data_IF_392939291051
#
_entry.id   IF_392939291051
#
_cell.length_a   1.000
_cell.length_b   1.000
_cell.length_c   1.000
_cell.angle_alpha   90.00
_cell.angle_beta   90.00
_cell.angle_gamma   90.00
#
_symmetry.space_group_name_H-M   'P 1'
#
loop_
_entity.id
_entity.type
_entity.pdbx_description
1 polymer ?
#
# COMPACT_ATOMS: atom_id res chain seq x y z
N UNK A 1 24.50 19.09 -5.64
CA UNK A 1 23.41 19.02 -4.71
C UNK A 1 22.77 17.21 -4.51
N UNK A 2 22.88 17.00 -3.61
CA UNK A 2 21.49 16.25 -3.55
C UNK A 2 20.36 16.34 -4.13
N UNK A 3 19.93 15.17 -4.67
CA UNK A 3 18.58 15.23 -4.97
C UNK A 3 17.38 14.77 -3.95
N UNK A 4 16.29 15.88 -3.76
CA UNK A 4 15.28 15.48 -2.94
C UNK A 4 14.56 14.33 -3.60
N UNK A 5 14.22 13.10 -2.70
CA UNK A 5 13.45 12.06 -2.79
C UNK A 5 11.89 11.82 -1.72
N UNK A 6 11.13 11.18 -2.43
CA UNK A 6 9.98 10.55 -2.04
C UNK A 6 9.87 9.35 -1.66
N UNK A 7 9.63 8.82 -0.84
CA UNK A 7 9.45 7.57 -0.80
C UNK A 7 8.03 7.04 -0.05
N UNK A 8 7.17 6.24 -0.95
CA UNK A 8 6.09 5.24 -0.25
C UNK A 8 6.67 4.31 0.29
N UNK A 9 6.80 3.60 1.36
CA UNK A 9 7.25 2.87 2.47
C UNK A 9 6.03 2.16 2.96
N UNK A 10 5.63 1.29 2.12
CA UNK A 10 4.35 0.58 1.46
C UNK A 10 4.41 -0.69 1.88
N UNK A 11 3.87 -1.81 2.45
CA UNK A 11 3.87 -2.90 3.33
C UNK A 11 3.84 -3.91 1.98
N UNK A 12 3.48 -3.75 0.85
CA UNK A 12 4.12 -4.61 -0.29
C UNK A 12 4.94 -3.88 -0.66
N UNK A 13 5.12 -2.92 -1.38
CA UNK A 13 6.85 -2.29 -2.27
C UNK A 13 6.92 -1.29 -1.63
N UNK A 14 8.29 -1.27 -1.94
CA UNK A 14 8.76 0.77 -1.99
C UNK A 14 8.64 1.16 -2.98
N UNK A 15 8.11 2.26 -3.50
CA UNK A 15 8.25 3.26 -4.24
C UNK A 15 8.97 4.76 -3.90
N UNK A 16 10.53 4.76 -4.77
CA UNK A 16 11.00 6.07 -4.59
C UNK A 16 11.05 7.07 -5.78
N UNK A 17 10.28 8.52 -5.77
CA UNK A 17 10.73 9.44 -6.28
C UNK A 17 11.42 9.96 -6.11
N UNK A 18 12.41 10.38 -7.59
CA UNK A 18 13.65 11.57 -7.07
C UNK A 18 13.14 13.08 -7.79
N UNK A 19 13.26 14.11 -7.29
CA UNK A 19 13.24 15.15 -7.52
C UNK A 19 13.51 15.07 -9.25
N UNK A 20 12.73 15.60 -9.85
CA UNK A 20 13.35 15.72 -11.89
C UNK A 20 13.03 14.18 -12.91
N UNK A 21 13.03 12.80 -11.62
CA UNK A 21 13.70 12.19 -12.49
C UNK A 21 11.68 11.18 -12.45
N UNK A 22 11.31 11.38 -11.38
CA UNK A 22 10.10 10.35 -11.40
C UNK A 22 10.22 9.32 -10.35
N UNK A 23 9.81 8.34 -10.45
CA UNK A 23 9.87 7.07 -10.14
C UNK A 23 10.96 6.80 -10.83
N UNK A 24 12.00 6.23 -9.50
CA UNK A 24 12.99 5.40 -9.77
C UNK A 24 13.29 3.88 -9.55
N UNK A 25 12.69 3.89 -8.54
CA UNK A 25 12.94 2.28 -7.92
C UNK A 25 11.13 1.88 -7.25
N UNK A 26 10.89 0.90 -7.58
CA UNK A 26 9.41 0.15 -7.49
C UNK A 26 10.14 -1.62 -7.29
N UNK A 27 10.28 -1.41 -5.90
CA UNK A 27 10.50 -2.69 -5.23
C UNK A 27 9.69 -3.39 -4.12
N UNK A 28 9.77 -4.56 -4.31
CA UNK A 28 8.71 -5.54 -2.56
C UNK A 28 9.56 -4.74 -1.37
N UNK A 29 8.88 -4.55 -0.80
CA UNK A 29 8.96 -4.55 0.73
C UNK A 29 9.56 -5.96 1.60
N UNK A 30 10.64 -6.44 1.02
CA UNK A 30 11.02 -7.91 1.15
C UNK A 30 12.46 -8.09 1.45
N UNK A 31 13.08 -8.73 2.71
CA UNK A 31 14.37 -9.05 2.74
C UNK A 31 14.50 -10.69 2.94
N UNK A 32 15.94 -11.08 2.32
CA UNK A 32 15.81 -11.94 2.67
C UNK A 32 17.45 -12.56 3.92
N UNK A 33 17.66 -12.93 5.39
CA UNK A 33 18.54 -13.18 5.89
C UNK A 33 19.18 -14.63 6.00
N UNK A 34 20.29 -14.56 5.89
CA UNK A 34 21.10 -15.79 6.51
C UNK A 34 21.08 -16.06 7.79
N UNK A 35 20.49 -16.52 8.55
CA UNK A 35 20.46 -17.02 9.95
C UNK A 35 21.40 -17.11 10.90
N UNK A 36 22.48 -17.90 10.16
CA UNK A 36 23.65 -18.33 11.17
C UNK A 36 24.72 -17.22 10.81
N UNK A 37 24.40 -16.20 10.09
CA UNK A 37 25.21 -15.48 9.93
C UNK A 37 24.98 -14.01 10.65
N UNK A 38 23.71 -14.09 10.39
CA UNK A 38 22.59 -12.74 11.01
C UNK A 38 23.26 -11.82 10.29
N UNK A 39 23.48 -11.96 8.73
CA UNK A 39 23.32 -11.47 7.17
C UNK A 39 22.62 -11.29 6.18
N UNK A 40 22.24 -9.75 6.30
CA UNK A 40 21.27 -9.61 4.44
C UNK A 40 22.09 -9.88 3.33
N UNK A 41 21.35 -11.32 2.82
CA UNK A 41 21.34 -11.91 1.86
C UNK A 41 20.85 -11.52 0.25
N UNK A 42 19.86 -10.59 0.17
CA UNK A 42 19.03 -10.16 -0.39
C UNK A 42 17.94 -9.38 0.13
N UNK A 43 17.76 -8.52 -1.32
CA UNK A 43 16.43 -7.14 -0.69
C UNK A 43 15.63 -6.93 -2.06
N UNK A 44 14.40 -6.67 -1.52
CA UNK A 44 13.57 -6.09 -2.89
C UNK A 44 13.28 -7.71 -3.72
N UNK A 45 13.11 -7.38 -5.32
CA UNK A 45 12.86 -8.35 -6.05
C UNK A 45 13.63 -9.84 -5.77
N UNK A 46 15.17 -9.98 -5.38
CA UNK A 46 15.64 -10.78 -5.25
C UNK A 46 15.07 -11.91 -4.06
N UNK A 47 14.99 -10.91 -3.18
CA UNK A 47 14.09 -11.57 -1.78
C UNK A 47 13.31 -11.71 -2.32
N UNK A 48 12.28 -11.45 -2.46
CA UNK A 48 10.60 -11.68 -3.09
C UNK A 48 10.87 -13.33 -3.85
N UNK A 49 11.95 -13.26 -4.83
CA UNK A 49 11.55 -14.89 -5.74
C UNK A 49 12.21 -15.75 -4.75
N UNK A 50 12.74 -15.74 -3.54
CA UNK A 50 12.84 -16.79 -2.22
C UNK A 50 11.95 -17.15 -1.28
N UNK A 51 10.65 -16.18 -1.58
CA UNK A 51 9.64 -16.65 -0.39
C UNK A 51 9.05 -17.96 -0.93
N UNK A 52 8.74 -18.63 0.41
CA UNK A 52 8.56 -20.29 0.18
C UNK A 52 9.70 -21.42 -0.76
N UNK A 53 10.40 -21.01 -0.57
CA UNK A 53 11.28 -21.84 -1.66
C UNK A 53 13.15 -21.46 -0.83
N UNK A 54 13.10 -21.17 0.55
CA UNK A 54 14.66 -21.40 1.17
C UNK A 54 14.99 -22.08 1.69
N UNK A 55 15.67 -22.74 2.08
CA UNK A 55 16.57 -23.91 3.01
C UNK A 55 16.23 -22.99 4.29
N UNK A 56 16.28 -23.78 5.71
CA UNK A 56 16.03 -23.36 6.89
C UNK A 56 17.27 -22.75 7.41
N UNK A 57 18.20 -22.08 7.06
CA UNK A 57 18.98 -21.03 7.30
C UNK A 57 18.95 -19.87 6.38
N UNK A 58 17.85 -19.70 5.72
CA UNK A 58 17.43 -18.94 5.09
C UNK A 58 15.67 -18.32 5.50
N UNK A 59 16.10 -17.08 5.69
CA UNK A 59 14.44 -16.58 6.43
C UNK A 59 13.89 -15.20 5.57
N UNK A 60 12.98 -15.13 5.02
CA UNK A 60 12.42 -14.43 4.27
C UNK A 60 11.67 -13.55 5.56
N UNK A 61 12.02 -12.07 5.04
CA UNK A 61 10.99 -11.19 6.39
C UNK A 61 10.46 -10.18 5.80
N UNK A 62 9.38 -10.02 5.71
CA UNK A 62 8.70 -8.27 5.36
C UNK A 62 8.91 -7.56 6.51
N UNK A 63 9.74 -6.24 6.53
CA UNK A 63 10.11 -5.96 7.76
C UNK A 63 8.71 -5.01 8.36
N UNK A 64 8.03 -4.67 6.73
CA UNK A 64 6.55 -3.52 7.43
C UNK A 64 5.48 -4.46 7.47
N UNK A 65 4.61 -4.44 8.39
CA UNK A 65 3.35 -5.19 8.46
C UNK A 65 2.08 -3.89 8.60
N UNK A 66 0.85 -3.86 8.08
CA UNK A 66 -0.12 -3.29 8.76
C UNK A 66 -0.04 -2.26 8.42
N UNK A 67 1.08 -1.69 7.45
CA UNK A 67 1.52 0.39 7.01
C UNK A 67 2.56 0.34 8.25
N UNK A 68 3.39 -0.62 9.06
CA UNK A 68 3.93 -0.39 10.27
C UNK A 68 5.43 -1.04 10.27
N UNK A 69 6.12 -0.36 10.93
CA UNK A 69 7.79 -1.16 11.23
C UNK A 69 7.57 -1.77 11.79
N UNK A 70 7.60 -3.36 11.66
CA UNK A 70 7.89 -4.80 12.44
C UNK A 70 9.02 -4.76 12.97
N UNK A 71 10.26 -5.09 11.84
CA UNK A 71 11.38 -4.72 12.04
C UNK A 71 11.83 -3.92 12.23
N UNK A 72 12.46 -3.16 12.34
CA UNK A 72 13.40 -2.03 12.44
C UNK A 72 14.71 -2.11 12.07
N UNK A 73 15.50 -2.97 12.42
CA UNK A 73 16.89 -3.20 12.10
C UNK A 73 16.65 -3.63 10.76
N UNK A 74 16.25 -4.30 10.25
CA UNK A 74 15.83 -4.86 8.73
C UNK A 74 15.02 -3.51 7.63
N UNK A 75 13.93 -2.88 8.58
CA UNK A 75 13.32 -1.65 7.61
C UNK A 75 14.90 -0.46 7.56
N UNK A 76 15.79 -0.71 8.22
CA UNK A 76 17.06 0.81 8.03
C UNK A 76 17.74 0.12 6.82
N UNK A 77 18.36 -1.50 6.88
CA UNK A 77 18.94 -2.25 6.13
C UNK A 77 18.79 -2.02 5.05
N UNK A 78 16.96 -2.44 4.51
CA UNK A 78 16.60 -2.24 3.82
C UNK A 78 16.14 -1.68 2.93
N UNK A 79 16.35 -0.12 3.67
CA UNK A 79 15.96 1.75 2.85
C UNK A 79 17.46 1.70 2.67
N UNK A 80 18.30 1.38 3.59
CA UNK A 80 20.03 1.71 2.82
C UNK A 80 20.33 1.63 1.86
N UNK A 81 20.13 -0.08 1.23
CA UNK A 81 20.38 -0.61 0.15
C UNK A 81 19.38 0.50 -0.84
N UNK A 82 18.52 0.38 -0.80
CA UNK A 82 17.71 1.14 -1.98
C UNK A 82 18.24 2.67 -2.59
N UNK A 83 18.65 3.51 -0.83
CA UNK A 83 18.79 4.91 -1.26
C UNK A 83 20.61 4.63 -1.88
N UNK A 84 21.27 3.58 -1.53
CA UNK A 84 22.80 3.58 -2.23
C UNK A 84 22.55 3.26 -3.16
N UNK A 85 21.51 2.53 -3.58
CA UNK A 85 21.30 2.24 -5.38
C UNK A 85 21.06 3.22 -6.41
N UNK A 86 20.12 4.26 -5.90
CA UNK A 86 19.86 5.79 -6.50
C UNK A 86 21.02 6.56 -7.00
N UNK A 87 22.04 6.41 -6.06
CA UNK A 87 23.41 7.56 -6.49
C UNK A 87 22.92 8.89 -6.36
N UNK A 88 21.72 9.10 -5.32
CA UNK A 88 21.38 10.65 -5.16
C UNK A 88 21.73 11.12 -4.44
N UNK A 89 22.77 10.98 -3.27
CA UNK A 89 24.16 11.23 -2.66
C UNK A 89 24.76 12.13 -3.15
N UNK A 90 24.72 13.37 -2.86
CA UNK A 90 26.07 14.46 -3.35
C UNK A 90 26.99 14.14 -2.42
N UNK A 91 28.18 15.50 -3.13
CA UNK A 91 29.98 14.87 -2.43
C UNK A 91 29.83 15.12 -0.82
N UNK A 92 28.82 16.13 -0.50
CA UNK A 92 29.00 16.39 1.24
C UNK A 92 27.42 16.67 1.35
N UNK A 93 26.43 16.54 1.05
CA UNK A 93 24.71 16.63 1.10
C UNK A 93 23.97 15.45 0.69
N UNK A 94 23.56 15.07 2.01
CA UNK A 94 22.69 14.06 1.78
C UNK A 94 20.72 14.70 1.49
N UNK A 95 20.32 13.71 0.82
CA UNK A 95 18.96 14.45 0.20
C UNK A 95 18.11 14.33 1.55
N UNK A 96 17.33 15.47 1.02
CA UNK A 96 15.87 15.78 1.69
C UNK A 96 14.77 14.30 1.76
N UNK A 97 14.73 13.89 2.33
CA UNK A 97 13.36 12.81 2.07
C UNK A 97 12.06 13.57 2.73
N UNK A 98 11.23 13.25 1.99
CA UNK A 98 9.48 12.86 2.42
C UNK A 98 9.24 11.03 2.43
N UNK A 99 8.74 10.95 3.45
CA UNK A 99 8.29 9.74 3.44
C UNK A 99 6.58 10.00 3.74
N UNK A 100 5.98 8.82 3.36
CA UNK A 100 4.48 8.46 3.92
C UNK A 100 4.40 7.30 4.61
N UNK A 101 3.26 7.83 5.73
CA UNK A 101 2.29 6.94 6.73
C UNK A 101 1.39 6.81 6.46
N UNK A 102 0.53 5.90 6.81
CA UNK A 102 -0.93 5.91 7.27
C UNK A 102 -1.61 6.62 8.28
N UNK A 103 -2.82 6.79 7.99
CA UNK A 103 -3.48 7.53 9.19
C UNK A 103 -3.14 7.27 10.57
N UNK A 104 -3.43 6.30 10.23
CA UNK A 104 -3.68 5.03 11.53
C UNK A 104 -2.31 4.83 12.50
N UNK A 105 -1.36 5.42 12.30
CA UNK A 105 -0.46 5.35 12.75
C UNK A 105 0.32 6.20 14.37
N UNK A 106 0.63 5.83 15.50
CA UNK A 106 0.70 6.54 16.82
C UNK A 106 2.13 6.99 16.22
N UNK A 107 1.83 7.94 17.05
CA UNK A 107 3.30 9.07 17.37
C UNK A 107 4.90 8.54 17.55
N UNK A 108 4.86 6.75 18.04
CA UNK A 108 5.73 6.19 18.29
C UNK A 108 6.34 5.69 16.89
N UNK A 109 4.98 4.99 16.42
CA UNK A 109 5.72 4.46 14.96
C UNK A 109 6.19 5.81 14.07
N UNK A 110 5.28 6.73 13.50
CA UNK A 110 5.64 7.55 12.88
C UNK A 110 7.32 8.03 13.64
N UNK A 111 7.67 8.55 14.62
CA UNK A 111 9.19 8.66 14.60
C UNK A 111 10.10 7.24 14.45
N UNK A 112 9.29 6.49 14.64
CA UNK A 112 10.28 5.27 14.30
C UNK A 112 10.67 5.37 12.53
N UNK A 113 9.71 5.46 11.66
CA UNK A 113 9.58 5.41 10.70
C UNK A 113 10.70 6.82 9.94
N UNK A 114 10.73 7.83 10.52
CA UNK A 114 11.66 9.12 10.28
C UNK A 114 12.96 8.81 10.76
N UNK A 115 13.16 8.04 11.82
CA UNK A 115 14.51 7.66 12.20
C UNK A 115 15.08 6.64 11.69
N UNK A 116 14.27 5.80 10.90
CA UNK A 116 15.09 4.57 9.70
C UNK A 116 15.07 5.36 8.70
N UNK A 117 14.27 6.23 7.98
CA UNK A 117 15.14 6.94 6.87
C UNK A 117 16.13 8.09 7.03
N UNK A 118 16.18 8.51 8.37
CA UNK A 118 17.35 9.87 8.46
C UNK A 118 18.90 8.74 8.89
N UNK A 119 18.74 7.08 9.38
CA UNK A 119 19.84 6.37 9.73
C UNK A 119 20.28 5.97 8.20
N UNK A 120 19.50 5.52 7.26
CA UNK A 120 19.35 4.83 6.03
C UNK A 120 20.17 6.29 5.18
N UNK A 121 20.74 7.30 5.78
CA UNK A 121 21.51 8.36 4.66
C UNK A 121 20.63 9.58 4.24
N UNK A 122 19.09 9.68 5.08
CA UNK A 122 18.42 11.06 4.68
C UNK A 122 19.16 12.42 5.75
N UNK A 123 19.12 13.21 4.98
CA UNK A 123 19.63 14.10 5.26
C UNK A 123 18.09 15.15 6.10
N UNK A 124 17.03 15.73 6.08
CA UNK A 124 16.12 16.04 6.77
C UNK A 124 14.97 15.07 6.32
N UNK A 125 14.33 14.75 7.58
CA UNK A 125 13.09 13.85 6.80
C UNK A 125 11.77 14.62 7.57
N UNK A 126 10.82 14.35 6.00
CA UNK A 126 9.57 14.81 6.75
C UNK A 126 8.58 13.71 6.40
N UNK A 127 7.47 13.76 7.31
CA UNK A 127 6.08 12.84 7.03
C UNK A 127 5.13 13.36 6.60
N UNK A 128 4.56 12.62 5.85
CA UNK A 128 2.80 13.00 5.42
C UNK A 128 1.95 11.67 4.96
N UNK A 129 0.88 12.28 5.15
CA UNK A 129 -0.02 10.73 5.34
C UNK A 129 -0.32 10.50 3.95
N UNK A 130 -0.40 9.24 4.01
CA UNK A 130 -0.55 8.52 2.34
C UNK A 130 -1.97 8.92 1.68
N UNK A 131 -3.24 8.74 1.96
CA UNK A 131 -4.34 9.33 1.76
C UNK A 131 -4.19 11.34 0.97
N UNK A 132 -3.38 11.61 1.84
CA UNK A 132 -3.42 13.03 1.27
C UNK A 132 -2.25 13.24 0.24
N UNK A 133 -1.25 12.44 0.45
CA UNK A 133 -0.17 12.08 -0.85
C UNK A 133 -0.78 11.58 -1.63
N UNK A 134 -1.36 10.55 -1.93
CA UNK A 134 -1.87 9.71 -2.69
C UNK A 134 -3.08 10.90 -3.95
N UNK A 135 -3.77 11.17 -2.97
CA UNK A 135 -5.01 12.53 -3.22
C UNK A 135 -4.32 13.44 -4.50
N UNK A 136 -3.21 13.85 -3.73
CA UNK A 136 -2.26 14.59 -4.67
C UNK A 136 -1.42 14.32 -6.16
N UNK A 137 -1.29 13.13 -5.68
CA UNK A 137 -0.68 12.22 -7.07
C UNK A 137 -1.59 11.94 -7.80
N UNK A 138 -2.49 11.72 -7.70
CA UNK A 138 -3.88 11.19 -8.60
C UNK A 138 -4.19 12.40 -8.76
N UNK A 139 -4.13 13.45 -8.87
CA UNK A 139 -4.25 14.76 -9.27
C UNK A 139 -5.58 15.48 -9.09
N UNK A 140 -5.83 15.28 -7.62
CA UNK A 140 -7.00 15.71 -6.73
C UNK A 140 -6.44 17.33 -6.42
N UNK A 141 -6.91 18.88 -7.05
CA UNK A 141 -6.78 19.83 -5.94
C UNK A 141 -7.15 19.69 -4.64
N UNK A 142 -6.91 19.20 -3.85
CA UNK A 142 -7.27 19.03 -2.50
C UNK A 142 -7.02 20.56 -1.38
N UNK A 143 -6.21 21.83 -2.00
CA UNK A 143 -6.11 22.90 -1.54
C UNK A 143 -7.02 24.15 -1.76
N UNK A 144 -7.94 23.49 -1.95
CA UNK A 144 -9.06 24.37 -2.40
C UNK A 144 -10.08 23.74 -1.30
N UNK A 145 -11.03 25.07 -0.85
CA UNK A 145 -11.95 25.18 0.30
C UNK A 145 -13.28 24.02 -0.67
N UNK A 146 -12.99 22.55 -0.61
CA UNK A 146 -13.80 22.14 -1.25
C UNK A 146 -13.49 20.33 -1.14
N UNK A 147 -14.44 19.56 -0.50
CA UNK A 147 -14.63 17.89 -0.24
C UNK A 147 -13.62 17.58 -1.84
N UNK A 148 -13.22 16.51 -0.80
CA UNK A 148 -11.81 15.40 -2.12
C UNK A 148 -12.04 14.63 -1.04
N UNK A 149 -12.70 13.22 -1.43
CA UNK A 149 -12.92 12.13 -0.74
C UNK A 149 -11.52 10.89 -1.76
N UNK A 150 -11.01 10.45 -0.95
CA UNK A 150 -9.87 9.22 -1.34
C UNK A 150 -10.13 8.35 -0.42
N UNK A 151 -9.95 7.19 -1.49
CA UNK A 151 -9.84 5.55 -0.49
C UNK A 151 -8.42 5.10 -0.96
N UNK A 152 -7.59 4.80 -0.67
CA UNK A 152 -5.95 4.40 -0.61
C UNK A 152 -5.83 3.39 -0.36
N UNK A 153 -5.74 1.67 -0.84
CA UNK A 153 -5.62 0.33 -0.64
C UNK A 153 -4.96 0.00 -1.14
N UNK A 154 -3.54 0.35 -0.15
CA UNK A 154 -2.25 -0.72 -0.41
C UNK A 154 -2.13 -2.19 0.31
N UNK A 155 -1.12 -2.21 0.59
CA UNK A 155 -0.66 -4.02 0.92
C UNK A 155 -1.19 -3.86 2.04
N UNK A 156 -0.99 -3.47 3.49
CA UNK A 156 -1.11 -3.59 4.79
C UNK A 156 -2.42 -2.88 5.20
N UNK A 157 -2.82 -1.54 4.81
CA UNK A 157 -3.67 -0.39 4.82
C UNK A 157 -4.72 -0.52 4.25
N UNK A 158 -5.97 0.11 4.85
CA UNK A 158 -6.71 0.93 3.59
C UNK A 158 -7.03 2.25 4.31
N UNK A 159 -6.64 3.18 3.88
CA UNK A 159 -6.95 4.42 4.38
C UNK A 159 -7.74 5.71 3.68
N UNK A 160 -8.82 5.95 4.37
CA UNK A 160 -9.84 6.66 3.83
C UNK A 160 -9.82 8.02 4.55
N UNK A 161 -10.18 9.15 3.68
CA UNK A 161 -10.00 10.26 3.67
C UNK A 161 -10.60 11.49 3.01
N UNK A 162 -11.33 12.08 3.69
CA UNK A 162 -12.18 13.42 3.62
C UNK A 162 -11.27 14.61 3.66
N UNK A 163 -10.06 15.28 2.61
CA UNK A 163 -9.48 16.55 2.44
C UNK A 163 -10.16 17.66 1.66
N UNK A 164 -9.56 18.49 2.32
CA UNK A 164 -10.39 20.31 2.00
C UNK A 164 -9.63 20.80 2.61
N UNK A 165 -8.52 22.11 2.14
CA UNK A 165 -7.51 23.31 2.54
C UNK A 165 -6.57 22.83 2.43
N UNK A 166 -5.89 21.62 1.84
CA UNK A 166 -4.86 21.17 2.23
C UNK A 166 -4.80 19.84 3.51
N UNK A 167 -5.59 19.88 4.30
CA UNK A 167 -5.94 19.11 5.76
C UNK A 167 -6.79 17.86 5.78
N UNK A 168 -6.59 16.71 6.16
CA UNK A 168 -7.24 15.84 6.60
C UNK A 168 -8.40 16.57 7.45
N UNK A 169 -9.39 16.82 6.70
CA UNK A 169 -10.97 16.63 7.44
C UNK A 169 -11.38 15.51 8.58
N UNK A 170 -11.45 14.58 8.13
CA UNK A 170 -11.67 13.40 8.15
C UNK A 170 -11.39 11.96 7.97
N UNK A 171 -10.57 10.96 8.63
CA UNK A 171 -10.23 9.53 7.99
C UNK A 171 -10.21 8.74 9.25
N UNK A 172 -10.36 7.21 8.30
CA UNK A 172 -10.21 5.69 8.46
C UNK A 172 -9.27 5.25 8.06
N UNK A 173 -8.49 4.25 8.61
CA UNK A 173 -7.51 3.56 8.70
C UNK A 173 -7.89 2.35 9.23
N UNK A 174 -8.19 0.85 8.16
CA UNK A 174 -8.29 -0.36 8.41
C UNK A 174 -6.98 -1.14 7.98
N UNK A 175 -6.32 -2.53 8.85
CA UNK A 175 -5.40 -2.94 8.94
C UNK A 175 -6.16 -4.26 7.86
N UNK A 176 -7.08 -4.05 6.82
CA UNK A 176 -7.44 -4.63 5.75
C UNK A 176 -6.81 -4.42 4.33
N UNK A 177 -5.88 -4.99 3.53
CA UNK A 177 -5.73 -4.92 2.40
C UNK A 177 -5.36 -5.65 1.61
N UNK A 178 -4.40 -5.34 0.59
CA UNK A 178 -3.62 -6.66 -0.34
C UNK A 178 -3.09 -7.66 0.20
N UNK A 179 -2.66 -7.78 1.53
CA UNK A 179 -2.10 -9.05 1.76
C UNK A 179 -3.38 -9.72 2.76
N UNK A 180 -4.27 -9.29 3.46
CA UNK A 180 -5.82 -9.94 3.54
C UNK A 180 -6.22 -10.23 2.65
N UNK A 181 -6.26 -9.75 1.78
CA UNK A 181 -7.22 -10.32 0.61
C UNK A 181 -6.55 -12.17 0.31
N UNK A 182 -4.99 -12.00 -0.12
CA UNK A 182 -4.34 -13.12 0.32
C UNK A 182 -4.21 -14.40 0.81
N UNK A 183 -4.24 -13.87 1.92
CA UNK A 183 -4.57 -14.40 3.07
C UNK A 183 -5.94 -15.05 3.28
N UNK A 184 -7.12 -14.22 2.86
CA UNK A 184 -8.86 -14.60 2.88
C UNK A 184 -9.12 -15.77 1.79
N UNK A 185 -8.41 -15.46 0.65
CA UNK A 185 -8.34 -16.41 -0.62
C UNK A 185 -7.45 -17.65 -0.11
N UNK A 186 -6.33 -17.72 0.18
CA UNK A 186 -5.50 -19.00 1.16
C UNK A 186 -6.53 -19.66 1.37
N UNK A 187 -6.71 -18.87 2.81
CA UNK A 187 -7.86 -19.56 4.24
C UNK A 187 -8.96 -19.95 3.47
N UNK A 188 -9.59 -19.49 2.29
CA UNK A 188 -10.99 -20.22 1.38
C UNK A 188 -10.09 -21.64 0.37
N UNK A 189 -9.58 -21.61 0.03
CA UNK A 189 -9.08 -22.73 -0.43
C UNK A 189 -8.65 -23.41 0.53
N UNK A 190 -8.08 -23.56 0.86
CA UNK A 190 -7.80 -24.02 2.55
C UNK A 190 -9.06 -24.63 2.89
N UNK A 191 -10.28 -24.49 3.35
CA UNK A 191 -11.38 -24.96 3.56
C UNK A 191 -12.40 -25.71 2.86
N UNK A 192 -12.70 -24.72 1.22
CA UNK A 192 -13.11 -25.49 0.35
C UNK A 192 -12.67 -26.38 -0.60
N UNK A 193 -11.22 -26.83 -0.48
CA UNK A 193 -11.27 -27.42 -1.87
C UNK A 193 -9.64 -28.81 -0.58
N UNK A 194 -9.17 -28.39 0.82
CA UNK A 194 -8.42 -28.90 1.29
C UNK A 194 -6.86 -29.19 0.82
N UNK A 195 -7.15 -27.66 0.32
CA UNK A 195 -5.49 -27.07 -0.65
C UNK A 195 -4.94 -26.15 -0.05
N UNK A 196 -3.95 -26.72 0.53
CA UNK A 196 -2.55 -25.46 1.21
C UNK A 196 -1.94 -24.45 -0.24
N UNK A 197 -1.89 -23.78 -0.35
CA UNK A 197 -2.03 -22.87 -1.23
C UNK A 197 -0.47 -21.82 -0.59
N UNK A 198 0.53 -21.71 -1.04
CA UNK A 198 1.60 -20.50 -0.70
C UNK A 198 1.81 -18.92 -1.11
N UNK A 199 1.46 -17.83 -0.51
CA UNK A 199 1.17 -16.65 -0.59
C UNK A 199 1.10 -15.91 -2.01
N UNK A 200 2.22 -16.22 -2.59
CA UNK A 200 2.61 -16.24 -4.10
C UNK A 200 1.23 -16.82 -5.03
N UNK A 201 1.05 -17.65 -4.57
CA UNK A 201 -0.02 -18.78 -5.25
C UNK A 201 -1.42 -18.04 -5.00
N UNK A 202 -1.60 -17.44 -3.82
CA UNK A 202 -3.14 -17.03 -3.57
C UNK A 202 -3.07 -14.99 -4.21
N UNK A 203 -1.89 -14.26 -3.99
CA UNK A 203 -1.58 -13.48 -4.79
C UNK A 203 -1.88 -13.12 -6.21
N UNK A 204 -1.53 -14.60 -7.01
CA UNK A 204 -1.67 -15.13 -8.52
C UNK A 204 -2.98 -15.21 -8.85
N UNK A 205 -4.10 -15.45 -7.95
CA UNK A 205 -5.10 -16.08 -7.77
C UNK A 205 -5.99 -14.46 -7.46
N UNK A 206 -5.41 -13.70 -6.85
CA UNK A 206 -6.46 -12.62 -6.59
C UNK A 206 -6.32 -11.19 -8.09
N UNK A 207 -5.21 -11.61 -8.44
CA UNK A 207 -4.87 -10.70 -9.51
C UNK A 207 -5.19 -11.85 -10.88
N UNK A 208 -5.45 -12.36 -10.82
CA UNK A 208 -5.94 -13.15 -12.43
C UNK A 208 -7.43 -13.24 -12.34
N UNK A 209 -7.91 -14.20 -10.58
CA UNK A 209 -9.52 -14.10 -10.53
C UNK A 209 -10.09 -13.09 -9.58
N UNK A 210 -9.44 -12.20 -9.33
CA UNK A 210 -10.19 -11.68 -7.88
C UNK A 210 -11.24 -10.37 -8.91
N UNK A 211 -12.30 -10.50 -8.02
CA UNK A 211 -13.46 -9.46 -8.62
C UNK A 211 -14.04 -9.17 -6.81
N UNK A 212 -14.33 -8.00 -6.80
CA UNK A 212 -15.29 -7.20 -5.62
C UNK A 212 -16.86 -7.40 -6.06
N UNK A 213 -17.06 -7.53 -6.97
CA UNK A 213 -18.91 -7.45 -7.76
C UNK A 213 -18.98 -8.24 -8.92
N UNK A 214 -19.78 -8.81 -8.84
CA UNK A 214 -20.64 -9.12 -10.01
C UNK A 214 -19.08 -10.20 -10.75
N UNK A 215 -19.32 -11.44 -10.44
CA UNK A 215 -18.62 -12.55 -10.31
C UNK A 215 -19.03 -13.29 -11.83
N UNK A 216 -18.35 -13.65 -12.61
CA UNK A 216 -18.61 -14.54 -13.71
C UNK A 216 -18.15 -16.65 -13.23
N UNK A 217 -19.09 -17.14 -12.98
CA UNK A 217 -18.55 -18.37 -12.44
C UNK A 217 -18.21 -19.36 -13.57
N UNK A 218 -18.55 -18.69 -14.76
CA UNK A 218 -17.54 -19.56 -15.96
C UNK A 218 -15.73 -19.35 -16.03
N UNK A 219 -15.63 -17.93 -15.42
CA UNK A 219 -13.81 -17.90 -15.46
C UNK A 219 -13.15 -18.93 -14.67
N UNK A 220 -12.63 -19.95 -14.48
CA UNK A 220 -11.90 -20.48 -13.91
C UNK A 220 -10.03 -20.34 -13.96
N UNK A 221 -9.28 -20.87 -12.71
CA UNK A 221 -8.31 -20.97 -13.13
C UNK A 221 -7.66 -22.61 -12.49
N UNK A 222 -6.73 -23.13 -12.91
CA UNK A 222 -5.95 -24.21 -12.52
C UNK A 222 -5.15 -23.64 -11.12
N UNK A 223 -5.39 -24.17 -9.31
CA UNK A 223 -4.45 -23.67 -9.03
C UNK A 223 -4.25 -24.94 -8.24
N UNK A 224 -2.38 -24.92 -7.96
CA UNK A 224 -1.52 -25.92 -7.59
C UNK A 224 -1.34 -26.02 -5.79
N UNK A 225 -1.02 -27.26 -5.26
CA UNK A 225 -0.58 -26.99 -3.46
C UNK A 225 -0.69 -28.15 -3.19
N UNK A 226 -0.51 -28.41 -1.76
CA UNK A 226 -0.47 -29.30 -1.16
C UNK A 226 -1.76 -29.97 -0.36
N UNK A 227 -2.13 -31.37 -0.78
CA UNK A 227 -3.39 -31.32 -0.46
C UNK A 227 -3.22 -31.45 0.99
N UNK A 228 -3.98 -31.90 1.88
CA UNK A 228 -4.24 -31.74 3.43
C UNK A 228 -4.25 -33.01 4.14
N UNK A 229 -4.97 -33.59 3.70
CA UNK A 229 -5.64 -34.92 3.90
C UNK A 229 -4.37 -36.28 3.02
N UNK A 230 -3.36 -35.82 2.25
CA UNK A 230 -2.57 -37.29 1.80
C UNK A 230 -1.47 -36.41 1.89
N UNK A 231 -1.15 -35.13 2.50
CA UNK A 231 0.15 -34.42 1.75
C UNK A 231 0.49 -34.45 0.60
N UNK A 232 0.27 -34.99 -1.00
CA UNK A 232 0.94 -34.62 -1.75
C UNK A 232 0.70 -33.90 -2.64
N UNK A 233 1.45 -32.88 -3.55
CA UNK A 233 0.77 -32.13 -4.80
C UNK A 233 -0.56 -32.72 -5.41
N UNK A 234 -1.41 -31.52 -5.34
CA UNK A 234 -2.37 -31.52 -5.75
C UNK A 234 -2.94 -30.50 -6.92
N UNK A 235 -3.50 -30.53 -7.81
CA UNK A 235 -4.66 -29.59 -8.33
C UNK A 235 -5.77 -29.22 -8.26
N UNK A 236 -6.25 -28.44 -8.25
CA UNK A 236 -7.93 -28.14 -8.17
C UNK A 236 -8.20 -26.68 -9.25
N UNK A 237 -9.45 -26.91 -9.45
CA UNK A 237 -10.05 -25.65 -10.42
C UNK A 237 -10.95 -24.32 -8.82
N UNK A 238 -10.49 -23.53 -9.37
CA UNK A 238 -11.53 -22.38 -8.57
C UNK A 238 -11.93 -21.14 -9.51
N UNK A 239 -12.97 -20.78 -9.11
CA UNK A 239 -13.47 -19.49 -10.01
C UNK A 239 -13.89 -18.07 -10.14
N UNK A 240 -13.89 -17.27 -9.81
CA UNK A 240 -14.08 -16.03 -10.11
C UNK A 240 -15.43 -15.64 -8.75
N UNK A 241 -16.46 -16.73 -8.90
CA UNK A 241 -17.46 -16.46 -7.66
C UNK A 241 -16.96 -17.26 -6.44
N UNK A 242 -16.22 -17.86 -6.52
CA UNK A 242 -15.42 -18.36 -5.22
C UNK A 242 -14.26 -17.41 -4.04
N UNK A 243 -13.55 -16.66 -5.89
CA UNK A 243 -12.87 -15.22 -5.24
C UNK A 243 -13.78 -15.06 -4.60
N UNK A 244 -14.31 -14.33 -4.99
CA UNK A 244 -15.21 -13.28 -4.53
C UNK A 244 -15.79 -13.46 -3.33
N UNK A 245 -16.34 -14.53 -2.89
CA UNK A 245 -16.76 -15.05 -1.78
C UNK A 245 -15.67 -15.16 -0.42
N UNK A 246 -14.70 -15.22 -0.88
CA UNK A 246 -13.09 -15.00 -0.06
C UNK A 246 -13.16 -13.87 0.38
N UNK A 247 -13.43 -12.83 -0.79
CA UNK A 247 -12.95 -11.57 -0.26
C UNK A 247 -14.12 -10.75 0.48
N UNK A 248 -15.43 -11.37 0.07
CA UNK A 248 -16.58 -10.34 0.94
C UNK A 248 -16.70 -10.08 1.88
N UNK A 249 -16.29 -10.44 2.91
CA UNK A 249 -16.24 -9.91 4.31
C UNK A 249 -15.72 -8.71 4.47
N UNK A 250 -14.38 -8.70 3.96
CA UNK A 250 -13.17 -7.97 4.10
C UNK A 250 -13.40 -6.80 3.06
N UNK A 251 -14.14 -6.76 1.93
CA UNK A 251 -14.43 -5.76 1.06
C UNK A 251 -15.79 -5.18 1.73
N UNK A 252 -16.67 -5.63 2.37
CA UNK A 252 -18.06 -4.91 3.43
C UNK A 252 -17.39 -4.20 4.19
N UNK A 253 -16.16 -4.71 4.81
CA UNK A 253 -15.70 -3.43 5.58
C UNK A 253 -14.48 -2.21 4.97
N UNK A 254 -14.43 -2.44 4.23
CA UNK A 254 -13.77 -1.17 3.50
C UNK A 254 -15.23 -0.33 3.73
N UNK A 255 -16.48 -0.67 2.89
CA UNK A 255 -17.45 0.11 2.52
C UNK A 255 -18.19 0.40 3.70
N UNK A 256 -18.07 -0.23 5.05
CA UNK A 256 -18.47 0.14 5.98
C UNK A 256 -17.83 1.65 6.42
N UNK A 257 -16.51 1.30 6.73
CA UNK A 257 -15.67 2.50 7.14
C UNK A 257 -15.54 3.67 6.37
N UNK A 258 -15.60 3.25 4.31
CA UNK A 258 -16.21 4.49 3.46
C UNK A 258 -17.52 5.24 4.25
N UNK A 259 -18.38 4.60 4.47
CA UNK A 259 -19.69 5.40 5.14
C UNK A 259 -19.65 5.90 6.28
N UNK A 260 -18.65 5.21 7.19
CA UNK A 260 -18.49 6.09 8.29
C UNK A 260 -17.77 7.41 8.47
N UNK A 261 -17.11 7.53 7.70
CA UNK A 261 -15.71 8.48 7.05
C UNK A 261 -17.20 9.77 6.19
N UNK A 262 -17.65 9.25 5.42
CA UNK A 262 -19.04 10.21 5.14
C UNK A 262 -19.82 10.40 5.88
N UNK A 263 -20.30 9.81 6.99
CA UNK A 263 -21.13 10.36 7.89
C UNK A 263 -20.42 11.40 9.02
N UNK A 264 -19.19 11.31 9.24
CA UNK A 264 -18.68 12.36 10.00
C UNK A 264 -17.89 13.92 9.03
N UNK A 265 -18.50 13.91 7.98
CA UNK A 265 -17.97 14.77 6.44
C UNK A 265 -19.15 15.58 7.37
N UNK A 266 -18.63 16.78 7.34
CA UNK A 266 -19.47 17.79 7.23
C UNK A 266 -20.51 18.23 5.83
N UNK A 267 -21.58 18.58 5.96
CA UNK A 267 -22.44 18.66 4.86
C UNK A 267 -22.06 19.10 3.79
N UNK A 268 -21.45 20.49 4.27
CA UNK A 268 -20.88 21.19 2.53
C UNK A 268 -19.85 20.39 1.47
N UNK A 269 -19.13 19.61 2.44
CA UNK A 269 -17.81 18.96 1.86
C UNK A 269 -18.50 17.35 1.35
N UNK A 270 -19.68 16.86 1.84
CA UNK A 270 -20.45 15.98 1.66
C UNK A 270 -21.10 16.46 -0.17
N UNK A 271 -21.68 17.38 0.09
CA UNK A 271 -22.18 17.74 -1.21
C UNK A 271 -21.31 17.70 -2.20
N UNK A 272 -20.00 18.25 -1.92
CA UNK A 272 -19.33 18.40 -3.31
C UNK A 272 -18.90 16.83 -3.38
N UNK A 273 -18.64 15.81 -2.72
CA UNK A 273 -18.17 14.48 -2.49
C UNK A 273 -19.07 14.12 -3.76
N UNK A 274 -20.41 14.28 -3.73
CA UNK A 274 -21.56 13.43 -4.05
C UNK A 274 -21.21 14.31 -6.13
N UNK A 275 -20.89 15.26 -6.14
CA UNK A 275 -20.18 15.75 -7.37
C UNK A 275 -19.41 15.51 -8.03
N UNK A 276 -18.31 14.99 -7.22
CA UNK A 276 -16.57 14.99 -7.52
C UNK A 276 -16.88 13.41 -7.59
N UNK A 277 -17.00 12.65 -6.75
CA UNK A 277 -16.93 11.44 -6.46
C UNK A 277 -15.84 10.75 -5.69
N UNK A 278 -15.43 9.51 -5.19
CA UNK A 278 -14.12 9.00 -4.53
C UNK A 278 -13.08 8.49 -5.39
N UNK A 279 -12.27 8.89 -5.26
CA UNK A 279 -10.55 8.54 -5.71
C UNK A 279 -10.40 7.45 -5.28
N UNK A 280 -9.99 6.06 -5.85
CA UNK A 280 -9.39 5.00 -5.53
C UNK A 280 -7.91 5.41 -6.13
N UNK A 281 -7.17 5.15 -4.58
CA UNK A 281 -5.56 4.63 -5.16
C UNK A 281 -5.22 3.36 -4.65
N UNK A 282 -4.30 3.02 -4.88
CA UNK A 282 -3.09 2.06 -3.79
C UNK A 282 -3.39 0.87 -5.03
N UNK A 283 -2.67 -0.20 -4.65
CA UNK A 283 -3.04 -1.66 -5.34
C UNK A 283 -4.04 -2.14 -5.36
N UNK A 284 -4.85 -2.06 -4.09
CA UNK A 284 -5.87 -2.85 -4.05
C UNK A 284 -7.35 -2.36 -4.83
N UNK A 285 -7.15 -0.76 -5.63
CA UNK A 285 -8.20 -0.29 -6.19
C UNK A 285 -7.86 -1.18 -7.67
N UNK A 286 -6.99 -1.76 -8.39
CA UNK A 286 -7.03 -2.69 -9.40
C UNK A 286 -8.05 -3.79 -9.37
N UNK A 287 -7.99 -4.29 -7.98
CA UNK A 287 -9.37 -5.19 -7.92
C UNK A 287 -10.48 -4.76 -8.86
N UNK A 288 -10.74 -6.33 -9.64
CA UNK A 288 -11.96 -5.88 -10.62
C UNK A 288 -13.23 -5.57 -9.72
N UNK A 289 -14.14 -4.85 -10.46
CA UNK A 289 -15.22 -4.40 -10.20
C UNK A 289 -15.49 -3.92 -8.32
N UNK A 290 -14.19 -3.34 -7.77
CA UNK A 290 -14.00 -2.62 -6.62
C UNK A 290 -14.59 -1.27 -6.63
N UNK A 291 -14.75 -0.26 -7.31
CA UNK A 291 -15.49 0.67 -7.76
C UNK A 291 -16.75 0.50 -8.14
N UNK A 292 -17.56 -0.01 -8.84
CA UNK A 292 -18.76 -0.72 -9.13
C UNK A 292 -19.50 -1.01 -7.16
N UNK A 293 -18.40 -2.28 -6.56
CA UNK A 293 -18.89 -2.64 -5.38
C UNK A 293 -19.29 -1.24 -4.44
N UNK A 294 -18.34 -0.42 -4.06
CA UNK A 294 -18.53 0.78 -3.46
C UNK A 294 -19.49 1.76 -4.24
N UNK A 295 -19.45 2.16 -5.10
CA UNK A 295 -20.75 3.01 -5.76
C UNK A 295 -22.62 2.37 -5.44
N UNK A 296 -22.15 1.09 -5.67
CA UNK A 296 -23.12 0.06 -5.45
C UNK A 296 -24.07 0.63 -3.96
N UNK A 297 -22.79 0.42 -3.00
CA UNK A 297 -23.75 0.48 -1.29
C UNK A 297 -23.73 2.56 -0.90
N UNK A 298 -22.81 2.71 -1.52
CA UNK A 298 -23.06 4.03 -0.80
C UNK A 298 -23.52 5.31 -2.01
N UNK A 299 -24.00 4.36 -2.96
CA UNK A 299 -24.58 6.19 -4.34
C UNK A 299 -24.11 6.63 -4.45
N UNK A 300 -22.23 7.39 -4.35
CA UNK A 300 -21.66 8.23 -4.76
C UNK A 300 -20.49 7.26 -5.80
N UNK A 301 -20.84 8.25 -6.99
CA UNK A 301 -19.61 7.89 -7.65
C UNK A 301 -17.92 7.90 -7.32
N UNK A 302 -17.40 6.38 -8.01
CA UNK A 302 -16.43 6.13 -7.40
C UNK A 302 -15.12 5.85 -8.96
N UNK A 303 -14.19 6.52 -8.97
CA UNK A 303 -13.06 6.72 -9.99
C UNK A 303 -11.93 6.48 -9.45
N UNK A 304 -11.12 5.54 -10.19
CA UNK A 304 -10.09 4.93 -10.62
C UNK A 304 -9.17 6.01 -10.69
N UNK A 305 -8.02 6.50 -9.56
CA UNK A 305 -6.82 7.20 -10.23
C UNK A 305 -6.04 5.95 -11.55
N UNK A 306 -5.73 7.11 -12.94
CA UNK A 306 -5.08 6.83 -13.75
C UNK A 306 -3.81 5.46 -13.42
N UNK A 307 -2.86 6.31 -12.75
CA UNK A 307 -1.78 4.87 -12.03
C UNK A 307 -2.19 4.87 -10.27
N UNK A 308 -3.28 3.95 -10.05
CA UNK A 308 -3.36 4.19 -8.48
C UNK A 308 -2.31 3.30 -7.87
N UNK A 309 -1.44 2.34 -8.38
CA UNK A 309 -0.23 1.79 -7.66
C UNK A 309 0.69 2.84 -7.17
N UNK A 310 0.81 3.83 -8.17
CA UNK A 310 1.91 4.81 -7.96
C UNK A 310 1.73 6.65 -7.67
N UNK A 311 0.44 6.53 -7.16
CA UNK A 311 -0.87 7.67 -6.62
C UNK A 311 0.31 8.39 -5.77
N UNK A 312 0.47 7.04 -4.72
CA UNK A 312 1.53 7.90 -3.57
C UNK A 312 2.70 8.45 -3.55
N UNK A 313 3.82 7.46 -4.57
CA UNK A 313 4.68 7.78 -4.72
C UNK A 313 5.09 9.21 -5.94
N UNK A 314 3.90 9.34 -6.70
CA UNK A 314 3.58 10.21 -7.75
C UNK A 314 3.65 11.56 -7.06
N UNK A 315 2.99 11.79 -5.96
CA UNK A 315 2.03 12.84 -4.70
C UNK A 315 3.47 13.31 -4.08
N UNK A 316 4.35 12.12 -3.74
CA UNK A 316 5.35 12.67 -3.03
C UNK A 316 6.45 13.46 -3.81
N UNK A 317 6.95 13.27 -5.15
CA UNK A 317 7.60 13.74 -5.61
C UNK A 317 6.82 15.57 -5.99
N UNK A 318 5.23 15.92 -5.68
CA UNK A 318 4.20 17.35 -5.96
C UNK A 318 4.62 17.94 -4.26
N UNK A 319 4.70 17.14 -3.45
CA UNK A 319 4.36 17.68 -1.93
C UNK A 319 5.67 17.54 -1.33
N UNK A 320 7.41 16.86 -2.10
CA UNK A 320 8.20 17.39 -1.38
C UNK A 320 8.80 18.67 -1.89
N UNK A 321 8.06 19.47 -3.27
CA UNK A 321 8.18 21.00 -3.38
C UNK A 321 7.72 21.68 -2.91
N UNK A 322 6.30 21.29 -2.02
CA UNK A 322 5.38 22.87 -1.60
C UNK A 322 6.18 22.56 -0.37
N UNK A 323 6.39 21.18 0.53
CA UNK A 323 7.27 21.55 1.95
C UNK A 323 8.81 22.03 1.93
N UNK A 324 9.55 21.80 1.02
CA UNK A 324 11.10 22.47 0.70
C UNK A 324 10.86 23.76 0.40
N UNK A 325 9.51 24.70 -0.05
CA UNK A 325 9.76 25.49 -0.59
C UNK A 325 9.12 26.70 0.25
N UNK A 326 8.39 26.66 0.74
CA UNK A 326 7.27 27.33 1.74
C UNK A 326 8.30 27.42 3.11
N UNK A 327 8.50 28.80 3.26
CA UNK A 327 9.06 28.96 4.73
C UNK A 327 8.13 28.43 5.60
N UNK A 328 8.85 28.06 6.34
CA UNK A 328 8.04 27.79 8.28
C UNK A 328 7.87 29.08 8.67
N UNK A 329 7.03 29.52 8.53
CA UNK A 329 6.87 30.63 9.49
C UNK A 329 6.19 29.63 10.92
N UNK A 330 6.31 29.97 11.82
CA UNK A 330 6.55 29.33 13.33
C UNK A 330 4.80 29.73 13.05
N UNK A 331 3.70 29.48 13.19
CA UNK A 331 2.30 30.18 13.78
C UNK A 331 2.39 30.28 15.58
N UNK A 332 2.63 31.54 15.68
CA UNK A 332 3.55 32.33 16.87
C UNK A 332 1.41 31.31 17.76
#
# INVERSE_FOLDING_TARGET
MARDIGIDLGTANVLINVSGKGIVLNEPSVVAVDTDKDKVVAVGTEAYKMVGRTPGNIRVIRPLKNGVIADFDITEEMLSYFIEKLNVKGFMSKPNILICAPTGVTSIEQKAIIQAAEKSGGGRVYLDFEPKVAAVGAGLDIFKPQGNMVIDIGGGTTDIAVLSMGEIVTSRSLRWAGDKMNQAIASYIKRSKNLLVGQHTAEQIKIQLGTAFEADPTKTMTVRGRDMVDGLPKQVSINELEVQKALEDGLMSIVAATKEVLEQTPPELSADIIDRGIMLTGGGALLKNIDKLITYYLQVPVLKADDPLEAVANGTGAVSYTHLTLPTTPYV
#
